data_IF_269730245376
#
_entry.id   IF_269730245376
#
_cell.length_a   1.000
_cell.length_b   1.000
_cell.length_c   1.000
_cell.angle_alpha   90.00
_cell.angle_beta   90.00
_cell.angle_gamma   90.00
#
_symmetry.space_group_name_H-M   'P 1'
#
loop_
_entity.id
_entity.type
_entity.pdbx_description
1 polymer ?
#
# COMPACT_ATOMS: atom_id res chain seq x y z
N UNK A 1 7.43 -12.48 -12.65
CA UNK A 1 5.96 -12.04 -12.24
C UNK A 1 6.75 -10.66 -11.43
N UNK A 2 5.95 -10.23 -11.22
CA UNK A 2 5.99 -8.19 -10.53
C UNK A 2 5.24 -8.48 -9.37
N UNK A 3 4.86 -7.71 -8.15
CA UNK A 3 3.80 -8.03 -6.99
C UNK A 3 2.52 -7.21 -8.14
N UNK A 4 2.51 -6.83 -9.08
CA UNK A 4 0.90 -6.37 -9.68
C UNK A 4 0.75 -7.83 -10.20
N UNK A 5 1.51 -9.18 -10.82
CA UNK A 5 1.14 -10.16 -10.97
C UNK A 5 -0.20 -11.04 -10.03
N UNK A 6 0.21 -10.86 -8.60
CA UNK A 6 -0.46 -11.49 -7.45
C UNK A 6 -1.44 -10.79 -7.02
N UNK A 7 -2.63 -12.24 -6.99
CA UNK A 7 -4.47 -12.46 -6.49
C UNK A 7 -4.38 -11.92 -5.35
N UNK A 8 -3.42 -12.97 -4.76
CA UNK A 8 -3.39 -13.54 -3.18
C UNK A 8 -2.04 -13.56 -2.46
N UNK A 9 -1.94 -12.75 -0.91
CA UNK A 9 -0.84 -13.38 -0.63
C UNK A 9 -1.51 -13.36 1.04
N UNK A 10 -0.96 -14.50 1.47
CA UNK A 10 -1.06 -15.15 2.62
C UNK A 10 0.22 -14.89 3.66
N UNK A 11 0.30 -14.86 4.96
CA UNK A 11 1.47 -14.36 5.62
C UNK A 11 0.58 -15.08 7.26
N UNK A 12 1.80 -16.04 7.35
CA UNK A 12 1.39 -16.30 9.09
C UNK A 12 -0.03 -16.55 9.35
N UNK A 13 -0.97 -17.25 8.02
CA UNK A 13 -2.29 -17.86 8.33
C UNK A 13 -3.16 -16.98 7.72
N UNK A 14 -3.03 -15.82 7.83
CA UNK A 14 -3.59 -14.17 7.76
C UNK A 14 -3.34 -13.92 6.18
N UNK A 15 -4.90 -13.32 5.68
CA UNK A 15 -4.74 -13.18 4.02
C UNK A 15 -4.66 -11.72 4.19
N UNK A 16 -3.49 -11.37 3.21
CA UNK A 16 -3.20 -9.91 3.16
C UNK A 16 -3.56 -8.87 1.92
N UNK A 17 -3.55 -9.76 1.12
CA UNK A 17 -4.19 -9.72 -0.16
C UNK A 17 -5.19 -10.50 -1.11
N UNK A 18 -6.58 -10.43 -1.01
CA UNK A 18 -7.14 -11.16 -1.94
C UNK A 18 -8.05 -10.32 -3.10
N UNK A 19 -7.52 -11.22 -4.34
CA UNK A 19 -8.67 -11.20 -5.74
C UNK A 19 -7.90 -9.47 -6.05
N UNK A 20 -6.85 -9.12 -5.82
CA UNK A 20 -5.79 -8.13 -5.90
C UNK A 20 -6.38 -6.94 -4.96
N UNK A 21 -7.19 -6.92 -3.51
CA UNK A 21 -7.62 -5.97 -2.95
C UNK A 21 -6.67 -6.13 -1.81
N UNK A 22 -6.30 -5.20 -0.71
CA UNK A 22 -5.37 -5.36 0.60
C UNK A 22 -6.75 -5.58 1.53
N UNK A 23 -6.83 -6.30 2.25
CA UNK A 23 -7.68 -6.96 3.10
C UNK A 23 -7.32 -6.11 4.91
N UNK A 24 -5.92 -5.64 4.44
CA UNK A 24 -5.54 -5.49 5.95
C UNK A 24 -5.40 -4.03 6.33
N UNK A 25 -5.42 -2.92 5.20
CA UNK A 25 -5.28 -1.21 5.30
C UNK A 25 -6.12 -1.11 4.38
N UNK A 26 -6.81 0.21 5.01
CA UNK A 26 -7.25 0.90 3.76
C UNK A 26 -6.19 1.30 2.93
N UNK A 27 -6.36 1.38 1.75
CA UNK A 27 -5.48 1.56 0.49
C UNK A 27 -5.48 2.99 0.21
N UNK A 28 -6.62 4.15 0.29
CA UNK A 28 -7.00 4.98 -0.23
C UNK A 28 -6.34 6.01 0.84
N UNK A 29 -6.36 5.76 1.87
CA UNK A 29 -6.15 6.45 3.51
C UNK A 29 -4.51 6.30 3.37
N UNK A 30 -3.98 5.24 3.28
CA UNK A 30 -2.61 4.78 3.16
C UNK A 30 -2.06 5.54 1.94
N UNK A 31 -2.26 5.72 0.65
CA UNK A 31 -2.00 6.41 -0.75
C UNK A 31 -2.46 8.00 0.21
N UNK A 32 -3.13 8.36 0.61
CA UNK A 32 -3.25 9.75 1.02
C UNK A 32 -2.04 10.33 1.47
N UNK A 33 -1.79 9.56 3.01
CA UNK A 33 -1.20 9.75 4.27
C UNK A 33 0.13 9.98 3.60
N UNK A 34 0.56 8.71 2.64
CA UNK A 34 2.26 8.30 1.80
C UNK A 34 2.32 10.18 0.81
N UNK A 35 1.61 10.50 0.12
CA UNK A 35 0.86 11.29 -0.69
C UNK A 35 1.50 13.09 0.05
N UNK A 36 0.76 13.30 1.16
CA UNK A 36 1.18 13.95 2.42
C UNK A 36 2.51 14.46 2.93
N UNK A 37 2.91 12.76 3.28
CA UNK A 37 4.24 13.00 3.55
C UNK A 37 5.47 13.34 2.50
N UNK A 38 5.37 12.98 1.49
CA UNK A 38 6.18 12.90 0.09
C UNK A 38 6.41 14.25 -0.24
N UNK A 39 5.31 15.20 0.10
CA UNK A 39 4.86 16.63 -0.63
C UNK A 39 5.48 17.35 0.51
N UNK A 40 5.75 17.28 1.95
CA UNK A 40 6.10 17.79 3.11
C UNK A 40 7.89 17.86 2.69
N UNK A 41 8.40 16.24 2.52
CA UNK A 41 9.43 15.97 2.80
C UNK A 41 10.47 17.06 1.00
N UNK A 42 9.59 17.29 0.30
CA UNK A 42 10.08 18.14 -1.03
C UNK A 42 9.71 19.20 -0.42
N UNK A 43 8.76 19.95 0.40
CA UNK A 43 8.69 21.14 0.41
C UNK A 43 10.23 21.29 1.78
N UNK A 44 10.58 20.62 2.16
CA UNK A 44 11.71 20.74 3.26
C UNK A 44 12.65 21.01 2.55
N UNK A 45 13.44 19.96 1.47
CA UNK A 45 14.43 20.08 0.74
C UNK A 45 14.70 21.47 -0.73
N UNK A 46 13.72 22.36 -0.67
CA UNK A 46 13.59 23.54 -1.33
C UNK A 46 13.81 24.97 0.06
#
# INVERSE_FOLDING_TARGET
ATGADVTHTVCDGEVLLRDGEVTTLDEDAVRSTAASRAAALVERAE
#
